data_IF_261832093541
#
_entry.id   IF_261832093541
#
_cell.length_a   1.000
_cell.length_b   1.000
_cell.length_c   1.000
_cell.angle_alpha   90.00
_cell.angle_beta   90.00
_cell.angle_gamma   90.00
#
_symmetry.space_group_name_H-M   'P 1'
#
loop_
_entity.id
_entity.type
_entity.pdbx_description
1 polymer ?
#
# COMPACT_ATOMS: atom_id res chain seq x y z
N UNK A 1 21.63 32.66 49.44
CA UNK A 1 22.50 32.67 47.68
C UNK A 1 21.40 31.68 47.34
N UNK A 2 20.62 32.41 46.41
CA UNK A 2 19.65 31.91 45.42
C UNK A 2 20.12 31.50 44.54
N UNK A 3 19.88 30.34 43.99
CA UNK A 3 20.16 29.52 42.92
C UNK A 3 19.12 29.32 42.01
N UNK A 4 18.72 30.65 40.66
CA UNK A 4 17.61 30.36 40.30
C UNK A 4 17.55 29.29 38.76
N UNK A 5 16.85 28.28 39.03
CA UNK A 5 16.33 27.48 37.93
C UNK A 5 15.88 27.95 36.69
N UNK A 6 15.84 28.30 35.97
CA UNK A 6 15.04 28.49 34.98
C UNK A 6 15.91 29.06 33.83
N UNK A 7 16.42 27.65 32.53
CA UNK A 7 16.87 27.64 31.81
C UNK A 7 16.53 26.39 30.89
N UNK A 8 15.15 26.24 30.64
CA UNK A 8 14.80 25.74 29.18
C UNK A 8 15.49 26.09 27.95
N UNK A 9 16.50 24.99 27.51
CA UNK A 9 16.77 25.03 25.97
C UNK A 9 15.76 25.06 25.07
N UNK A 10 15.73 25.93 24.76
CA UNK A 10 15.28 26.42 23.68
C UNK A 10 16.66 26.21 22.22
N UNK A 11 16.15 24.75 21.43
CA UNK A 11 16.88 24.82 20.51
C UNK A 11 16.15 24.94 19.24
N UNK A 12 16.79 26.12 18.87
CA UNK A 12 16.80 26.80 17.82
C UNK A 12 17.25 25.79 16.42
N UNK A 13 16.20 25.68 15.59
CA UNK A 13 16.34 24.98 14.33
C UNK A 13 16.79 26.22 13.76
N UNK A 14 17.85 25.78 13.56
CA UNK A 14 19.03 26.97 12.98
C UNK A 14 18.83 26.48 11.13
N UNK A 15 18.20 26.88 10.74
CA UNK A 15 17.58 27.23 9.15
C UNK A 15 19.77 26.72 8.20
N UNK A 16 19.39 25.73 8.79
CA UNK A 16 20.67 24.81 7.93
C UNK A 16 21.15 25.53 6.69
N UNK A 17 19.95 25.73 6.14
CA UNK A 17 20.05 26.41 4.56
C UNK A 17 20.86 27.81 4.33
N UNK A 18 21.00 28.43 5.51
CA UNK A 18 21.83 29.33 5.15
C UNK A 18 23.05 29.89 5.74
N UNK A 19 23.91 28.68 6.45
CA UNK A 19 25.19 28.44 6.96
C UNK A 19 26.07 27.57 6.38
N UNK A 20 25.65 26.90 5.34
CA UNK A 20 26.26 26.24 4.39
C UNK A 20 26.30 26.60 3.22
N UNK A 21 27.43 27.39 2.78
CA UNK A 21 27.69 28.16 1.21
C UNK A 21 28.60 26.87 0.61
N UNK A 22 27.95 25.83 0.24
CA UNK A 22 28.25 24.18 -0.31
C UNK A 22 27.36 24.13 -1.13
N UNK A 23 27.62 24.20 -2.30
CA UNK A 23 26.26 23.29 -3.42
C UNK A 23 26.24 21.88 -3.41
N UNK A 24 26.02 21.63 -2.24
CA UNK A 24 25.70 20.16 -2.36
C UNK A 24 24.41 20.09 -2.70
N UNK A 25 24.07 19.69 -3.48
CA UNK A 25 22.35 19.40 -4.09
C UNK A 25 21.97 18.33 -3.59
N UNK A 26 21.29 18.63 -1.64
CA UNK A 26 20.77 17.98 -0.79
C UNK A 26 19.55 16.44 -2.07
N UNK A 27 20.28 15.69 -2.48
CA UNK A 27 19.60 14.78 -2.73
C UNK A 27 18.39 14.35 -1.96
N UNK A 28 16.79 14.07 -2.44
CA UNK A 28 15.95 13.91 -2.09
C UNK A 28 15.52 12.68 -2.25
N UNK A 29 15.77 11.32 -1.38
CA UNK A 29 15.18 10.01 -1.74
C UNK A 29 13.63 9.79 -1.36
N UNK A 30 13.03 9.37 -1.92
CA UNK A 30 11.53 8.75 -1.66
C UNK A 30 11.57 7.45 -1.26
N UNK A 31 11.37 7.42 0.05
CA UNK A 31 11.36 5.61 0.47
C UNK A 31 10.19 5.48 0.78
N UNK A 32 9.59 4.07 0.66
CA UNK A 32 8.49 3.51 1.28
C UNK A 32 8.22 2.53 2.48
N UNK A 33 7.52 3.35 3.29
CA UNK A 33 7.31 2.84 4.63
C UNK A 33 6.31 1.86 4.38
N UNK A 34 5.87 0.64 5.08
CA UNK A 34 4.76 0.19 5.31
C UNK A 34 4.98 -0.89 6.59
N UNK A 35 3.73 -1.03 7.24
CA UNK A 35 3.65 -1.34 8.58
C UNK A 35 2.17 -1.81 8.52
N UNK A 36 2.04 -2.62 9.83
CA UNK A 36 0.56 -3.54 10.11
C UNK A 36 -0.06 -2.80 11.01
N UNK A 37 -1.12 -2.30 10.80
CA UNK A 37 -2.71 -1.97 11.20
C UNK A 37 -2.93 -3.22 12.05
N UNK A 38 -3.53 -2.69 13.45
CA UNK A 38 -3.91 -2.83 14.71
C UNK A 38 -5.16 -2.28 14.33
N UNK A 39 -6.31 -2.37 13.57
CA UNK A 39 -7.67 -1.81 13.46
C UNK A 39 -8.37 -2.79 15.30
N UNK A 40 -9.49 -2.24 15.99
CA UNK A 40 -10.33 -2.55 16.40
C UNK A 40 -11.76 -3.06 15.42
N UNK A 41 -12.64 -3.92 15.86
CA UNK A 41 -13.87 -4.68 15.32
C UNK A 41 -14.61 -3.26 14.15
N UNK A 42 -14.75 -2.33 14.49
CA UNK A 42 -15.43 -1.10 14.27
C UNK A 42 -14.51 -0.71 12.82
N UNK A 43 -13.49 -0.38 13.24
CA UNK A 43 -12.55 0.19 11.89
C UNK A 43 -11.70 -0.99 11.18
N UNK A 44 -12.31 -1.67 11.18
CA UNK A 44 -12.62 -3.43 10.78
C UNK A 44 -13.18 -3.32 9.33
N UNK A 45 -14.58 -3.13 10.24
CA UNK A 45 -15.73 -2.69 9.03
C UNK A 45 -15.48 -1.52 8.50
N UNK A 46 -15.21 -0.57 9.01
CA UNK A 46 -14.96 0.70 8.31
C UNK A 46 -13.53 0.68 6.99
N UNK A 47 -12.49 -0.33 6.85
CA UNK A 47 -11.52 -0.74 6.49
C UNK A 47 -12.02 -1.36 5.17
N UNK A 48 -13.18 -2.43 5.62
CA UNK A 48 -13.53 -2.86 4.69
C UNK A 48 -14.85 -2.86 3.48
N UNK A 49 -15.16 -1.32 4.27
CA UNK A 49 -16.24 -0.56 3.53
C UNK A 49 -15.20 0.22 2.37
N UNK A 50 -14.44 0.84 2.91
CA UNK A 50 -13.65 1.08 2.15
C UNK A 50 -13.32 0.41 0.67
N UNK A 51 -12.21 -0.55 1.24
CA UNK A 51 -12.07 -1.65 0.44
C UNK A 51 -13.38 -1.62 -0.72
N UNK A 52 -14.33 -2.19 -0.49
CA UNK A 52 -15.29 -2.70 -0.85
C UNK A 52 -15.80 -1.49 -1.90
N UNK A 53 -16.14 -0.23 -1.13
CA UNK A 53 -16.12 0.64 -2.28
C UNK A 53 -15.13 1.24 -3.65
N UNK A 54 -13.65 1.28 -2.89
CA UNK A 54 -12.86 1.15 -3.83
C UNK A 54 -12.67 0.15 -5.23
N UNK A 55 -13.50 -1.11 -4.77
CA UNK A 55 -13.20 -2.35 -5.73
C UNK A 55 -14.20 -2.31 -6.63
N UNK A 56 -15.46 -2.01 -5.89
CA UNK A 56 -16.40 -1.14 -7.06
C UNK A 56 -16.44 0.19 -7.75
N UNK A 57 -16.06 1.04 -7.90
CA UNK A 57 -15.55 1.91 -8.55
C UNK A 57 -14.74 1.95 -9.45
N UNK A 58 -13.61 0.92 -9.33
CA UNK A 58 -12.62 -0.14 -10.14
C UNK A 58 -13.34 -1.06 -11.29
N UNK A 59 -14.28 -1.73 -10.84
CA UNK A 59 -15.15 -2.56 -11.54
C UNK A 59 -16.40 -1.68 -12.59
N UNK A 60 -17.11 -1.02 -11.92
CA UNK A 60 -17.56 -0.32 -12.94
C UNK A 60 -17.06 0.80 -13.53
N UNK A 61 -15.86 1.50 -13.46
CA UNK A 61 -14.91 2.09 -14.33
C UNK A 61 -14.33 1.27 -15.10
N UNK A 62 -13.74 -0.20 -15.22
CA UNK A 62 -13.28 -0.76 -16.16
C UNK A 62 -14.59 -1.75 -16.93
N UNK A 63 -15.67 -1.62 -16.36
CA UNK A 63 -16.84 -2.40 -17.32
C UNK A 63 -17.22 -1.24 -18.19
N UNK A 64 -17.40 0.14 -17.92
CA UNK A 64 -17.48 0.97 -19.15
C UNK A 64 -16.30 1.71 -19.70
N UNK A 65 -15.16 1.67 -19.47
CA UNK A 65 -14.42 1.23 -20.34
C UNK A 65 -14.21 0.51 -21.40
N UNK A 66 -14.36 -0.66 -21.19
CA UNK A 66 -14.69 -2.09 -22.01
C UNK A 66 -15.73 -1.71 -23.16
N UNK A 67 -16.39 -1.25 -22.52
CA UNK A 67 -18.02 -1.41 -23.77
C UNK A 67 -17.46 -0.22 -24.27
N UNK A 68 -16.98 1.22 -23.84
CA UNK A 68 -16.47 2.22 -24.68
C UNK A 68 -15.47 1.61 -25.71
N UNK A 69 -14.29 0.90 -25.17
CA UNK A 69 -13.49 0.06 -26.53
C UNK A 69 -14.03 -1.10 -27.38
N UNK A 70 -15.01 -1.85 -26.88
CA UNK A 70 -15.79 -2.28 -28.00
C UNK A 70 -16.54 -2.05 -28.80
N UNK A 71 -17.64 -0.97 -27.99
CA UNK A 71 -17.96 0.39 -29.02
C UNK A 71 -17.43 1.21 -30.45
N UNK A 72 -16.75 1.47 -30.07
CA UNK A 72 -15.16 2.41 -31.01
C UNK A 72 -14.67 0.97 -32.03
N UNK A 73 -14.85 -0.31 -31.66
CA UNK A 73 -14.17 -1.26 -32.51
C UNK A 73 -15.23 -1.56 -33.43
N UNK A 74 -16.34 -1.69 -32.99
CA UNK A 74 -17.21 -2.27 -33.96
C UNK A 74 -17.80 -0.69 -35.17
N UNK A 75 -17.77 0.68 -34.42
CA UNK A 75 -18.36 1.87 -35.12
C UNK A 75 -17.08 2.82 -35.00
N UNK A 76 -16.44 2.30 -36.40
CA UNK A 76 -14.91 3.47 -36.55
C UNK A 76 -15.01 4.83 -36.92
N UNK A 77 -16.77 5.00 -37.68
CA UNK A 77 -16.77 6.05 -37.91
C UNK A 77 -17.60 7.13 -36.88
N UNK A 78 -17.56 6.74 -35.74
CA UNK A 78 -18.46 7.35 -34.49
C UNK A 78 -18.14 6.72 -33.24
N UNK A 79 -16.29 6.96 -33.41
CA UNK A 79 -15.65 6.90 -31.85
C UNK A 79 -16.64 7.81 -30.86
N UNK A 80 -16.45 6.93 -29.69
CA UNK A 80 -16.86 7.77 -28.39
C UNK A 80 -15.48 8.17 -27.21
N UNK A 81 -14.95 9.21 -27.43
CA UNK A 81 -14.01 9.40 -26.35
C UNK A 81 -13.85 8.59 -25.08
N UNK A 82 -12.09 8.36 -25.43
CA UNK A 82 -11.90 7.48 -24.13
C UNK A 82 -11.97 8.17 -22.40
N UNK A 83 -12.52 8.18 -21.81
CA UNK A 83 -12.72 8.80 -20.60
C UNK A 83 -11.76 8.52 -19.61
N UNK A 84 -11.19 9.90 -18.96
CA UNK A 84 -10.06 10.26 -17.96
C UNK A 84 -10.66 9.75 -16.70
N UNK A 85 -9.73 9.91 -15.66
CA UNK A 85 -9.65 9.62 -14.44
C UNK A 85 -10.96 10.62 -13.88
N UNK A 86 -11.27 12.04 -14.23
CA UNK A 86 -11.87 12.86 -13.71
C UNK A 86 -13.31 12.58 -14.58
N UNK A 87 -13.54 12.59 -15.71
CA UNK A 87 -14.48 11.74 -16.63
C UNK A 87 -15.18 10.96 -16.07
N UNK A 88 -14.18 9.68 -15.46
CA UNK A 88 -14.81 8.12 -14.67
C UNK A 88 -15.59 8.99 -13.25
N UNK A 89 -14.65 10.07 -12.57
CA UNK A 89 -15.39 10.51 -11.11
C UNK A 89 -16.70 10.88 -11.47
N UNK A 90 -16.55 11.83 -12.60
CA UNK A 90 -17.79 12.50 -12.62
C UNK A 90 -19.05 11.99 -13.05
N UNK A 91 -19.43 10.88 -13.86
CA UNK A 91 -19.89 9.51 -14.43
C UNK A 91 -20.01 8.89 -12.72
N UNK A 92 -19.16 8.30 -12.30
CA UNK A 92 -19.75 7.87 -10.99
C UNK A 92 -20.62 8.24 -9.98
N UNK A 93 -20.23 9.98 -10.16
CA UNK A 93 -20.91 10.80 -9.20
C UNK A 93 -22.33 10.97 -9.11
N UNK A 94 -22.27 11.00 -10.64
CA UNK A 94 -23.89 11.34 -11.44
C UNK A 94 -24.57 10.26 -11.57
N UNK A 95 -24.09 9.22 -11.92
CA UNK A 95 -24.96 7.78 -12.57
C UNK A 95 -25.01 6.83 -11.31
N UNK A 96 -23.91 6.58 -10.43
CA UNK A 96 -23.62 5.53 -9.82
C UNK A 96 -24.22 6.53 -7.97
N UNK A 97 -23.52 7.25 -7.70
CA UNK A 97 -23.95 7.53 -6.22
C UNK A 97 -24.77 7.84 -5.71
N UNK A 98 -26.00 8.42 -6.55
CA UNK A 98 -27.22 8.71 -5.93
C UNK A 98 -28.52 7.40 -5.87
N UNK A 99 -27.94 6.59 -6.50
CA UNK A 99 -28.59 5.17 -6.40
C UNK A 99 -27.73 4.31 -5.08
N UNK A 100 -26.65 4.51 -4.78
CA UNK A 100 -25.81 3.38 -3.87
C UNK A 100 -25.24 4.31 -2.08
N UNK A 101 -25.98 4.81 -1.60
CA UNK A 101 -26.24 5.21 -0.06
C UNK A 101 -24.45 5.12 0.55
N UNK A 102 -24.50 3.43 0.34
CA UNK A 102 -22.91 2.95 0.99
C UNK A 102 -21.75 3.93 0.81
N UNK A 103 -21.90 4.70 -0.16
CA UNK A 103 -20.57 5.09 -0.83
C UNK A 103 -20.41 6.47 0.12
N UNK A 104 -21.37 7.01 0.51
CA UNK A 104 -21.14 8.03 1.39
C UNK A 104 -20.53 7.76 2.58
N UNK A 105 -20.74 6.36 3.36
CA UNK A 105 -20.08 6.08 4.49
C UNK A 105 -18.52 5.80 4.72
N UNK A 106 -17.64 5.96 3.42
CA UNK A 106 -16.52 6.39 3.57
C UNK A 106 -15.81 7.75 2.78
N UNK A 107 -14.51 7.49 2.85
CA UNK A 107 -13.95 8.99 2.25
C UNK A 107 -14.05 8.80 1.03
N UNK A 108 -14.36 9.87 0.37
CA UNK A 108 -14.71 10.38 -0.90
C UNK A 108 -13.48 10.09 -1.84
N UNK A 109 -12.12 9.76 -1.09
CA UNK A 109 -10.98 9.51 -2.21
C UNK A 109 -10.65 8.60 -2.39
N UNK A 110 -11.50 7.11 -1.34
CA UNK A 110 -11.15 6.17 -2.07
C UNK A 110 -11.96 5.66 -3.22
N UNK A 111 -12.56 5.89 -3.73
CA UNK A 111 -13.11 5.64 -4.99
C UNK A 111 -12.89 6.57 -5.91
N UNK A 112 -12.10 7.81 -6.11
CA UNK A 112 -12.05 8.95 -6.78
C UNK A 112 -10.22 7.99 -7.17
N UNK A 113 -9.29 7.58 -6.48
CA UNK A 113 -8.18 6.70 -6.41
C UNK A 113 -8.10 5.64 -7.08
N UNK A 114 -9.02 5.06 -6.99
CA UNK A 114 -9.15 3.69 -7.53
C UNK A 114 -9.56 4.01 -9.04
N UNK A 115 -10.18 5.00 -9.62
CA UNK A 115 -10.72 5.28 -10.73
C UNK A 115 -9.10 6.08 -11.54
N UNK A 116 -8.74 6.52 -10.31
CA UNK A 116 -7.07 7.28 -10.97
C UNK A 116 -6.09 5.98 -11.41
N UNK A 117 -5.94 4.80 -10.59
CA UNK A 117 -5.18 3.82 -10.62
C UNK A 117 -5.84 2.83 -11.93
N UNK A 118 -7.29 2.87 -12.09
CA UNK A 118 -7.68 2.03 -13.35
C UNK A 118 -6.99 2.68 -14.53
N UNK A 119 -7.52 4.25 -14.63
CA UNK A 119 -6.79 5.34 -15.71
C UNK A 119 -5.33 5.16 -15.93
N UNK A 120 -4.35 4.87 -14.77
CA UNK A 120 -3.21 4.39 -15.04
C UNK A 120 -2.94 2.92 -15.43
N UNK A 121 -3.59 2.12 -15.36
CA UNK A 121 -3.54 0.63 -15.67
C UNK A 121 -3.96 1.13 -17.13
N UNK A 122 -4.92 1.49 -17.61
CA UNK A 122 -5.12 1.46 -19.10
C UNK A 122 -4.23 2.24 -19.75
N UNK A 123 -3.65 3.29 -19.22
CA UNK A 123 -2.25 3.76 -20.07
C UNK A 123 -1.11 2.91 -19.87
N UNK A 124 -1.21 1.94 -19.03
CA UNK A 124 0.18 0.75 -19.17
C UNK A 124 -0.30 0.26 -20.45
N UNK A 125 -1.61 -0.01 -20.19
CA UNK A 125 -1.89 -1.34 -21.52
C UNK A 125 -2.12 -0.84 -22.65
N UNK A 126 -2.33 0.36 -22.85
CA UNK A 126 -2.19 1.36 -24.07
C UNK A 126 -0.89 1.17 -24.76
N UNK A 127 0.10 1.71 -23.80
CA UNK A 127 1.65 1.99 -24.28
C UNK A 127 2.45 0.52 -24.16
N UNK A 128 1.62 -1.07 -24.16
CA UNK A 128 2.32 -2.15 -24.22
C UNK A 128 2.96 -2.33 -23.26
N UNK A 129 2.98 -1.63 -22.11
CA UNK A 129 3.58 -2.13 -20.91
C UNK A 129 3.30 -3.30 -19.85
N UNK A 130 1.95 -3.20 -20.35
CA UNK A 130 1.27 -4.21 -18.94
C UNK A 130 0.31 -4.60 -19.68
N UNK A 131 -0.32 -5.90 -19.22
CA UNK A 131 -1.47 -6.79 -19.39
C UNK A 131 -2.90 -5.71 -19.50
N UNK A 132 -4.07 -6.04 -20.00
CA UNK A 132 -5.33 -5.32 -19.53
C UNK A 132 -5.72 -5.39 -18.19
N UNK A 133 -6.67 -4.04 -17.92
CA UNK A 133 -6.75 -4.47 -16.07
C UNK A 133 -8.12 -5.14 -16.18
N UNK A 134 -8.10 -5.81 -15.43
CA UNK A 134 -8.43 -7.04 -14.37
C UNK A 134 -9.83 -6.68 -13.54
N UNK A 135 -10.97 -7.19 -13.55
CA UNK A 135 -11.91 -7.02 -12.95
C UNK A 135 -11.30 -7.62 -11.05
N UNK A 136 -11.78 -6.35 -10.01
CA UNK A 136 -11.13 -7.00 -8.67
C UNK A 136 -11.86 -8.08 -7.93
N UNK A 137 -11.37 -8.73 -6.84
CA UNK A 137 -12.10 -9.95 -6.45
C UNK A 137 -12.34 -9.90 -5.27
N UNK A 138 -13.30 -9.65 -4.16
CA UNK A 138 -13.50 -9.51 -2.48
C UNK A 138 -12.34 -10.53 -1.78
N UNK A 139 -11.55 -10.20 -1.20
CA UNK A 139 -10.71 -11.00 -0.45
C UNK A 139 -9.55 -11.15 -0.85
N UNK A 140 -9.62 -10.78 -2.37
CA UNK A 140 -7.85 -11.37 -3.06
C UNK A 140 -7.32 -9.62 -3.32
N UNK A 141 -7.98 -8.95 -3.62
CA UNK A 141 -7.62 -7.23 -3.90
C UNK A 141 -8.05 -6.70 -3.11
N UNK A 142 -8.53 -6.23 -2.14
CA UNK A 142 -8.78 -5.32 -0.93
C UNK A 142 -7.82 -4.41 -0.59
N UNK A 143 -7.73 -3.27 -1.76
CA UNK A 143 -6.94 -2.19 -1.18
C UNK A 143 -7.65 -0.81 -1.83
N UNK A 144 -7.51 0.73 -0.96
CA UNK A 144 -7.65 1.34 -1.26
C UNK A 144 -6.70 2.78 -0.85
N UNK A 145 -6.46 4.05 -0.94
CA UNK A 145 -5.94 5.23 -1.05
C UNK A 145 -6.41 6.25 -0.73
N UNK A 146 -6.27 6.67 0.50
CA UNK A 146 -6.70 8.12 0.96
C UNK A 146 -5.57 9.43 1.03
N UNK A 147 -6.52 10.38 1.00
CA UNK A 147 -5.64 11.40 1.13
C UNK A 147 -6.31 12.51 2.07
N UNK A 148 -5.43 13.68 2.27
CA UNK A 148 -6.27 14.96 2.92
C UNK A 148 -5.42 14.56 4.52
N UNK A 149 -6.51 14.56 5.42
CA UNK A 149 -6.31 15.00 6.99
C UNK A 149 -5.20 13.74 7.51
N UNK A 150 -4.16 13.34 6.95
CA UNK A 150 -3.70 12.08 7.45
C UNK A 150 -2.64 12.39 8.71
N UNK A 151 -2.43 12.04 9.59
CA UNK A 151 -1.47 12.18 10.46
C UNK A 151 -0.71 11.12 11.04
N UNK A 152 0.32 11.13 11.73
CA UNK A 152 1.40 9.99 12.18
C UNK A 152 1.72 10.64 13.23
N UNK A 153 1.52 9.88 14.18
CA UNK A 153 1.60 9.93 16.02
C UNK A 153 2.80 8.51 15.96
N UNK A 154 3.39 8.40 16.95
CA UNK A 154 4.50 6.99 17.35
C UNK A 154 4.46 5.75 16.99
N UNK A 155 2.76 5.27 17.48
CA UNK A 155 2.70 4.25 16.96
C UNK A 155 1.29 3.84 16.26
N UNK A 156 0.88 5.02 15.67
CA UNK A 156 -0.63 5.11 15.64
C UNK A 156 -0.67 5.87 14.23
N UNK A 157 -1.37 5.77 13.12
CA UNK A 157 -2.03 6.88 12.35
C UNK A 157 -3.51 7.01 12.43
N UNK A 158 -3.57 8.27 12.12
CA UNK A 158 -4.93 8.87 12.00
C UNK A 158 -5.50 8.94 10.47
N UNK A 159 -6.94 8.17 10.11
CA UNK A 159 -7.00 8.47 9.05
C UNK A 159 -8.39 8.80 8.63
N UNK A 160 -8.91 9.40 7.68
CA UNK A 160 -9.83 10.47 7.19
C UNK A 160 -11.23 9.14 7.51
N UNK A 161 -11.93 9.36 8.18
CA UNK A 161 -13.86 8.45 8.45
C UNK A 161 -13.54 7.69 8.92
N UNK A 162 -11.68 7.19 9.44
CA UNK A 162 -11.62 6.07 9.93
C UNK A 162 -11.00 6.12 11.56
N UNK A 163 -10.55 6.86 11.52
CA UNK A 163 -9.72 7.65 13.27
C UNK A 163 -8.27 6.64 13.74
N UNK A 164 -8.16 6.96 14.54
CA UNK A 164 -6.49 6.84 15.29
C UNK A 164 -6.39 5.19 14.95
N UNK A 165 -5.86 4.45 14.19
CA UNK A 165 -5.66 2.97 13.93
C UNK A 165 -4.13 3.07 14.95
N UNK A 166 -3.70 1.97 15.28
CA UNK A 166 -2.45 1.67 16.12
C UNK A 166 -1.60 0.76 15.30
N UNK A 167 -0.52 0.81 14.85
CA UNK A 167 0.32 -0.24 13.66
C UNK A 167 1.34 -0.64 14.93
N UNK A 168 1.91 -1.74 14.33
CA UNK A 168 2.81 -2.67 14.81
C UNK A 168 4.14 -2.21 14.92
N UNK A 169 4.97 -1.16 14.09
CA UNK A 169 6.20 -0.57 14.06
C UNK A 169 5.80 0.81 14.54
N UNK A 170 6.61 1.42 15.31
CA UNK A 170 7.05 2.88 15.58
C UNK A 170 6.98 3.34 13.68
N UNK A 171 6.70 4.71 14.10
CA UNK A 171 6.06 5.52 12.88
C UNK A 171 7.23 6.33 12.47
N UNK A 172 7.62 6.82 11.63
CA UNK A 172 8.97 8.14 11.35
C UNK A 172 8.23 9.46 11.79
N UNK A 173 8.88 10.06 13.08
CA UNK A 173 8.96 11.43 13.05
C UNK A 173 8.77 12.57 12.38
N UNK A 174 7.78 13.37 12.25
CA UNK A 174 7.62 14.85 11.21
C UNK A 174 7.67 14.13 9.90
N UNK A 175 6.60 13.33 9.88
CA UNK A 175 6.26 12.83 8.38
C UNK A 175 4.84 12.98 8.31
N UNK A 176 4.63 14.06 7.32
CA UNK A 176 2.79 13.83 6.89
C UNK A 176 3.08 13.65 5.45
N UNK A 177 2.46 12.21 5.20
CA UNK A 177 2.22 11.60 4.14
C UNK A 177 0.92 12.40 3.55
N UNK A 178 1.26 12.90 1.87
CA UNK A 178 0.43 12.71 1.04
C UNK A 178 -0.90 12.13 0.77
N UNK A 179 -0.84 10.97 0.80
CA UNK A 179 -1.33 10.01 0.62
C UNK A 179 -0.60 8.46 0.93
N UNK A 180 -1.98 7.91 1.55
CA UNK A 180 -1.51 6.06 2.22
C UNK A 180 -2.20 4.70 1.34
N UNK A 181 -1.91 4.34 1.34
CA UNK A 181 -2.36 2.89 0.80
C UNK A 181 -2.44 2.04 1.66
N UNK A 182 -3.88 1.53 1.57
CA UNK A 182 -4.08 0.54 2.58
C UNK A 182 -4.50 -0.53 1.67
N UNK A 183 -4.11 -2.10 2.71
CA UNK A 183 -4.29 -2.77 1.96
C UNK A 183 -4.72 -4.18 2.68
N UNK A 184 -5.51 -5.11 3.02
CA UNK A 184 -5.35 -6.40 3.15
C UNK A 184 -4.33 -7.63 2.80
N UNK A 185 -3.71 -8.25 3.57
CA UNK A 185 -3.47 -9.51 3.15
C UNK A 185 -3.86 -10.69 4.62
N UNK A 186 -4.65 -12.09 3.93
CA UNK A 186 -5.38 -12.56 4.61
C UNK A 186 -6.07 -11.96 5.45
N UNK A 187 -6.32 -11.65 6.81
CA UNK A 187 -6.97 -11.43 8.12
C UNK A 187 -6.38 -9.97 8.60
N UNK A 188 -4.97 -9.71 8.08
CA UNK A 188 -4.13 -8.64 8.52
C UNK A 188 -4.75 -7.24 7.47
N UNK A 189 -4.04 -6.28 8.64
CA UNK A 189 -4.45 -4.51 7.64
C UNK A 189 -3.17 -3.89 7.65
N UNK A 190 -2.58 -3.70 6.44
CA UNK A 190 -1.37 -3.35 6.09
C UNK A 190 -1.48 -1.56 5.64
N UNK A 191 -0.77 -0.46 6.15
CA UNK A 191 -0.53 0.76 5.56
C UNK A 191 0.72 1.13 5.11
N UNK A 192 0.64 1.84 4.14
CA UNK A 192 1.91 2.07 3.61
C UNK A 192 1.44 4.03 3.22
N UNK A 193 2.69 4.30 3.30
CA UNK A 193 2.79 5.67 2.65
C UNK A 193 4.43 5.83 2.45
N UNK A 194 4.98 6.99 1.19
CA UNK A 194 6.44 7.78 0.63
C UNK A 194 6.45 8.45 2.18
N UNK A 195 7.91 8.31 2.27
CA UNK A 195 8.51 9.27 3.03
C UNK A 195 9.29 10.02 2.53
N UNK A 196 9.74 11.47 2.46
CA UNK A 196 11.34 11.83 1.97
C UNK A 196 12.19 12.29 2.62
N UNK A 197 13.13 11.59 2.79
CA UNK A 197 14.40 11.41 3.27
C UNK A 197 15.59 11.60 3.08
N UNK A 198 16.54 13.09 3.55
CA UNK A 198 17.86 13.32 2.68
C UNK A 198 18.64 12.23 2.36
N UNK A 199 19.11 11.84 1.37
CA UNK A 199 20.17 10.87 1.01
C UNK A 199 21.34 11.20 2.01
N UNK A 200 22.19 10.12 2.90
CA UNK A 200 23.56 10.35 3.51
C UNK A 200 24.09 9.81 2.64
N UNK A 201 25.50 10.61 2.01
CA UNK A 201 26.15 10.78 1.08
C UNK A 201 27.11 9.75 2.02
N UNK A 202 27.62 8.56 1.93
CA UNK A 202 28.69 7.51 2.79
C UNK A 202 29.63 7.64 1.85
N UNK A 203 30.49 8.37 2.59
CA UNK A 203 31.92 7.85 1.92
C UNK A 203 32.09 6.60 1.44
N UNK A 204 32.37 6.38 0.35
CA UNK A 204 32.67 5.19 -0.26
C UNK A 204 34.21 4.80 0.13
N UNK A 205 33.87 3.45 1.16
CA UNK A 205 35.12 2.54 1.69
C UNK A 205 35.94 1.96 0.46
N UNK A 206 37.55 2.62 0.23
CA UNK A 206 38.35 1.69 -0.65
C UNK A 206 38.13 -0.04 -0.55
N UNK A 207 37.78 -0.27 0.34
CA UNK A 207 37.72 -2.15 0.37
C UNK A 207 36.99 -2.43 -0.05
N UNK A 208 36.83 -2.93 -1.29
CA UNK A 208 35.99 -3.76 -1.71
C UNK A 208 36.53 -5.52 -1.55
N UNK A 209 34.87 -5.80 -1.28
CA UNK A 209 34.45 -7.39 -0.81
C UNK A 209 34.27 -7.77 -2.03
N UNK A 210 33.84 -9.32 -2.66
CA UNK A 210 33.96 -9.86 -2.97
C UNK A 210 32.80 -10.79 -2.97
N UNK A 211 31.36 -11.03 -3.32
CA UNK A 211 30.66 -11.45 -2.47
C UNK A 211 30.06 -12.61 -3.53
N UNK A 212 29.99 -13.79 -3.41
CA UNK A 212 29.50 -14.89 -3.97
C UNK A 212 27.85 -15.62 -3.18
N UNK A 213 26.70 -15.40 -3.93
CA UNK A 213 25.30 -15.72 -3.29
C UNK A 213 25.67 -16.97 -3.74
N UNK A 214 25.10 -18.04 -3.17
CA UNK A 214 24.55 -19.37 -3.14
C UNK A 214 23.27 -19.78 -2.85
N UNK A 215 22.68 -20.74 -2.82
CA UNK A 215 21.85 -21.47 -2.37
C UNK A 215 22.00 -22.09 -1.08
N UNK A 216 22.80 -22.61 -0.92
CA UNK A 216 23.48 -23.51 0.50
C UNK A 216 23.54 -22.52 1.31
N UNK A 217 24.77 -21.75 1.28
CA UNK A 217 24.51 -19.80 1.80
C UNK A 217 24.30 -19.02 1.25
N UNK A 218 23.38 -18.12 2.02
CA UNK A 218 22.81 -16.84 1.13
C UNK A 218 23.97 -15.78 0.69
N UNK A 219 25.19 -15.69 1.26
CA UNK A 219 26.56 -15.14 0.50
C UNK A 219 27.44 -15.57 1.24
N UNK A 220 28.74 -15.82 0.97
CA UNK A 220 30.13 -15.99 1.05
C UNK A 220 31.16 -14.89 0.58
N UNK A 221 31.73 -13.75 1.51
CA UNK A 221 32.33 -12.98 1.38
C UNK A 221 33.43 -13.63 0.86
N UNK A 222 34.47 -12.84 0.17
CA UNK A 222 36.24 -12.94 0.17
C UNK A 222 36.87 -12.76 1.35
N UNK A 223 36.34 -12.32 2.37
CA UNK A 223 36.71 -12.31 3.64
C UNK A 223 36.75 -13.61 4.71
N UNK A 224 36.10 -14.82 4.09
CA UNK A 224 35.70 -15.58 4.64
C UNK A 224 34.23 -15.88 5.03
N UNK A 225 33.84 -14.69 5.54
CA UNK A 225 32.86 -14.63 6.22
C UNK A 225 31.37 -15.31 5.32
N UNK A 226 30.55 -16.40 6.26
CA UNK A 226 29.42 -16.89 5.40
C UNK A 226 28.10 -16.20 6.31
N UNK A 227 27.28 -15.91 5.32
CA UNK A 227 25.58 -15.69 5.83
C UNK A 227 24.90 -17.05 5.52
N UNK A 228 24.43 -17.46 6.45
CA UNK A 228 23.53 -18.67 6.08
C UNK A 228 22.38 -18.54 5.76
N UNK A 229 21.41 -19.36 4.26
CA UNK A 229 20.75 -18.77 4.17
C UNK A 229 19.43 -19.21 5.06
N UNK A 230 18.68 -17.88 5.44
CA UNK A 230 17.12 -18.04 5.48
C UNK A 230 16.87 -19.51 5.11
N UNK A 231 15.72 -20.48 5.53
CA UNK A 231 15.13 -21.28 4.83
C UNK A 231 13.73 -21.56 5.26
N UNK A 232 12.71 -20.38 5.10
CA UNK A 232 11.68 -19.74 5.20
C UNK A 232 10.16 -21.10 5.17
N UNK A 233 10.61 -20.96 3.69
CA UNK A 233 9.72 -21.84 3.49
C UNK A 233 9.73 -23.87 3.90
N UNK A 234 11.19 -23.83 3.51
CA UNK A 234 11.79 -25.16 4.00
C UNK A 234 11.20 -25.34 5.65
N UNK A 235 11.11 -24.48 6.47
CA UNK A 235 10.63 -24.17 7.93
C UNK A 235 9.41 -24.50 7.85
N UNK A 236 8.37 -24.02 7.03
CA UNK A 236 6.98 -23.96 7.43
C UNK A 236 6.38 -25.07 6.37
N UNK A 237 7.06 -25.77 5.28
CA UNK A 237 6.55 -26.89 4.50
C UNK A 237 5.57 -27.82 5.19
N UNK A 238 6.09 -28.78 6.36
CA UNK A 238 5.59 -29.39 7.43
C UNK A 238 3.77 -28.91 7.52
N UNK A 239 4.05 -27.78 8.42
CA UNK A 239 2.84 -26.52 8.93
C UNK A 239 2.26 -26.37 7.87
N UNK A 240 2.65 -25.94 6.18
CA UNK A 240 1.53 -25.73 5.32
C UNK A 240 1.31 -27.32 4.89
N UNK A 241 1.78 -28.49 4.72
CA UNK A 241 1.19 -29.39 3.88
C UNK A 241 0.07 -30.31 4.97
N UNK A 242 0.24 -29.68 6.19
CA UNK A 242 -0.85 -30.63 7.24
C UNK A 242 -2.15 -29.59 6.79
N UNK A 243 -2.03 -27.81 6.53
CA UNK A 243 -3.50 -27.31 6.70
C UNK A 243 -4.11 -27.98 5.38
N UNK A 244 -2.97 -27.63 4.32
CA UNK A 244 -3.64 -28.17 3.02
C UNK A 244 -3.89 -29.86 3.21
N UNK A 245 -3.53 -30.64 3.85
CA UNK A 245 -4.13 -31.57 4.06
C UNK A 245 -5.72 -31.54 4.94
N UNK A 246 -5.56 -31.18 5.87
CA UNK A 246 -6.82 -30.98 6.73
C UNK A 246 -7.92 -30.21 5.81
N UNK A 247 -7.50 -29.06 5.27
CA UNK A 247 -8.47 -28.28 3.88
C UNK A 247 -9.17 -29.59 2.73
N UNK A 248 -8.56 -30.20 2.62
CA UNK A 248 -8.89 -30.93 1.14
C UNK A 248 -10.44 -31.76 1.69
N UNK A 249 -10.03 -32.19 3.16
CA UNK A 249 -11.35 -32.68 3.71
C UNK A 249 -12.56 -32.00 4.31
N UNK A 250 -12.60 -30.79 3.99
CA UNK A 250 -13.94 -29.89 4.18
C UNK A 250 -14.38 -29.50 3.00
N UNK A 251 -15.75 -29.08 3.36
CA UNK A 251 -16.68 -29.18 2.28
C UNK A 251 -16.47 -27.10 1.93
N UNK A 252 -15.80 -27.17 0.49
CA UNK A 252 -15.61 -26.10 -0.20
C UNK A 252 -16.16 -24.87 -0.07
N UNK A 253 -15.94 -23.48 0.80
CA UNK A 253 -16.70 -22.73 0.68
C UNK A 253 -17.40 -22.39 2.41
N UNK A 254 -17.55 -23.52 2.81
CA UNK A 254 -17.56 -23.36 4.35
C UNK A 254 -17.16 -22.40 5.49
N UNK A 255 -17.73 -21.82 6.82
CA UNK A 255 -16.63 -21.31 7.44
C UNK A 255 -15.55 -21.99 8.10
N UNK A 256 -15.06 -23.40 7.80
CA UNK A 256 -14.01 -24.04 8.74
C UNK A 256 -13.60 -24.08 6.74
N UNK A 257 -13.52 -24.30 6.03
CA UNK A 257 -12.58 -24.16 5.13
C UNK A 257 -11.90 -22.79 5.21
N UNK A 258 -13.30 -21.73 5.24
CA UNK A 258 -12.68 -20.06 4.81
C UNK A 258 -11.11 -20.28 6.01
N UNK A 259 -11.86 -20.58 7.23
CA UNK A 259 -10.66 -20.25 8.63
C UNK A 259 -9.12 -21.23 8.16
N UNK A 260 -9.60 -22.18 7.76
CA UNK A 260 -8.43 -22.69 7.02
C UNK A 260 -7.71 -22.19 5.61
N UNK A 261 -8.12 -21.70 4.91
CA UNK A 261 -7.34 -21.16 3.85
C UNK A 261 -6.88 -19.64 4.60
N UNK A 262 -7.84 -18.98 5.77
CA UNK A 262 -6.90 -17.76 6.06
C UNK A 262 -5.93 -18.12 6.70
N UNK A 263 -5.41 -19.65 7.52
CA UNK A 263 -4.13 -19.98 8.12
C UNK A 263 -3.43 -20.47 7.21
N UNK A 264 -3.41 -20.90 5.88
CA UNK A 264 -2.57 -21.36 4.88
C UNK A 264 -2.13 -20.26 4.11
N UNK A 265 -2.75 -19.21 3.78
CA UNK A 265 -2.79 -17.80 3.92
C UNK A 265 -1.74 -16.33 4.72
N UNK A 266 -1.67 -17.80 6.00
CA UNK A 266 -0.97 -16.56 6.50
C UNK A 266 0.74 -17.02 7.03
N UNK A 267 0.44 -18.14 6.43
CA UNK A 267 1.86 -19.17 6.50
C UNK A 267 2.51 -18.93 5.13
N UNK A 268 2.19 -18.37 4.10
CA UNK A 268 3.11 -18.47 2.54
C UNK A 268 2.72 -16.57 2.01
N UNK A 269 2.72 -15.76 3.48
CA UNK A 269 3.09 -14.45 3.62
C UNK A 269 4.70 -14.57 4.00
#
# INVERSE_FOLDING_TARGET
>A
MVVDQKNTKNYYWVDLRKSLKLSEKLIIMLLGFKTELYPNNSQKTLLAKHAGVARHAWNWGLWLTRNILNYNSNNPSSKLKFPTSIDLHKLLVSMVKPNSCWYYEVSKTAPQYALRHLSNGWKRCLTKVSAQPKFKKKGRDDSFTLDGSIIVGFNQIKLPRIGWVKTFEILPDNVTPKSVTISKKADRWFVSFKIETATIVTEKSVDVVGVDLGVKSLATLSTGEVFPGAKPYRNLEVKLSRLQYLNRHKVKFSSNWKKVQLKIASVTQ
#
